data_IF_433202105066
#
_entry.id   IF_433202105066
#
_cell.length_a   1.000
_cell.length_b   1.000
_cell.length_c   1.000
_cell.angle_alpha   90.00
_cell.angle_beta   90.00
_cell.angle_gamma   90.00
#
_symmetry.space_group_name_H-M   'P 1'
#
loop_
_entity.id
_entity.type
_entity.pdbx_description
1 polymer ?
#
# COMPACT_ATOMS: atom_id res chain seq x y z
N UNK A 1 10.85 -2.32 22.89
CA UNK A 1 10.94 -1.83 21.42
C UNK A 1 11.08 -0.88 20.87
N UNK A 2 9.13 -0.32 20.54
CA UNK A 2 8.67 1.15 20.00
C UNK A 2 9.86 2.42 20.86
N UNK A 3 9.76 2.16 21.89
CA UNK A 3 10.59 3.31 22.94
C UNK A 3 11.79 3.73 22.24
N UNK A 4 12.87 2.59 21.86
CA UNK A 4 14.30 2.61 21.42
C UNK A 4 14.48 3.13 20.00
N UNK A 5 13.14 3.10 19.27
CA UNK A 5 12.98 3.79 17.74
C UNK A 5 13.81 5.08 17.53
N UNK A 6 14.22 5.47 16.43
CA UNK A 6 14.04 6.72 16.29
C UNK A 6 13.06 7.65 16.42
N UNK A 7 13.87 8.93 16.70
CA UNK A 7 12.72 10.37 16.23
C UNK A 7 11.36 9.67 15.32
N UNK A 8 10.48 10.09 15.79
CA UNK A 8 9.49 10.31 14.59
C UNK A 8 8.93 9.23 13.66
N UNK A 9 9.43 7.76 14.08
CA UNK A 9 9.00 6.25 14.00
C UNK A 9 8.17 6.17 13.14
N UNK A 10 7.86 5.00 11.97
CA UNK A 10 7.03 4.57 11.42
C UNK A 10 7.27 3.00 11.84
N UNK A 11 5.67 2.30 12.39
CA UNK A 11 5.63 1.11 12.88
C UNK A 11 4.65 0.46 12.20
N UNK A 12 4.78 -0.19 11.57
CA UNK A 12 4.08 -1.54 11.01
C UNK A 12 3.93 -3.05 11.58
N UNK A 13 2.54 -2.95 12.37
CA UNK A 13 2.27 -4.54 12.85
C UNK A 13 1.29 -4.98 11.90
N UNK A 14 1.50 -6.04 11.29
CA UNK A 14 1.29 -6.23 10.27
C UNK A 14 0.35 -8.16 10.54
N UNK A 15 0.82 -8.58 11.27
CA UNK A 15 0.05 -10.19 11.76
C UNK A 15 -1.37 -9.84 12.48
N UNK A 16 -1.93 -11.01 12.18
CA UNK A 16 -3.44 -11.09 11.54
C UNK A 16 -4.04 -12.29 12.82
N UNK A 17 -4.86 -12.28 13.12
CA UNK A 17 -5.92 -11.25 13.59
C UNK A 17 -5.31 -10.29 14.56
N UNK A 18 -4.04 -10.88 15.14
CA UNK A 18 -3.71 -10.12 16.38
C UNK A 18 -2.43 -9.68 15.87
N UNK A 19 -2.19 -8.15 16.37
CA UNK A 19 -0.75 -6.93 15.42
C UNK A 19 0.22 -7.80 16.52
N UNK A 20 1.53 -7.50 16.17
CA UNK A 20 2.49 -7.44 17.06
C UNK A 20 2.71 -6.80 18.44
N UNK A 21 1.90 -5.39 18.26
CA UNK A 21 1.66 -4.53 19.36
C UNK A 21 0.68 -3.94 18.96
N UNK A 22 -0.58 -3.50 19.83
CA UNK A 22 -1.71 -2.57 19.89
C UNK A 22 -1.57 -0.90 19.46
N UNK A 23 -2.16 -0.78 18.57
CA UNK A 23 -1.88 1.10 17.90
C UNK A 23 -1.29 1.27 19.24
N UNK A 24 -2.51 1.72 20.24
CA UNK A 24 -2.47 2.49 21.33
C UNK A 24 -1.46 2.67 22.27
N UNK A 25 -0.66 1.20 22.47
CA UNK A 25 0.43 0.94 22.97
C UNK A 25 1.94 1.29 22.62
N UNK A 26 1.48 1.38 21.02
CA UNK A 26 2.75 1.93 19.58
C UNK A 26 2.99 3.12 20.20
N UNK A 27 1.89 3.61 20.09
CA UNK A 27 1.57 5.47 20.17
C UNK A 27 2.19 5.95 21.52
N UNK A 28 1.59 5.27 22.64
CA UNK A 28 2.14 5.86 24.06
C UNK A 28 3.49 5.35 23.92
N UNK A 29 4.69 4.24 23.34
CA UNK A 29 5.21 3.75 23.13
C UNK A 29 6.46 5.30 22.17
N UNK A 30 5.94 6.08 21.60
CA UNK A 30 6.37 6.76 20.53
C UNK A 30 6.37 6.79 19.23
N UNK A 31 6.09 5.87 18.35
CA UNK A 31 5.39 5.76 17.37
C UNK A 31 5.01 6.59 16.73
N UNK A 32 5.09 7.15 15.78
CA UNK A 32 4.59 8.63 14.81
C UNK A 32 3.47 8.54 14.07
N UNK A 33 3.88 7.50 13.19
CA UNK A 33 3.21 6.65 12.34
C UNK A 33 2.75 4.94 12.14
N UNK A 34 1.43 4.89 12.78
CA UNK A 34 1.43 3.52 13.07
C UNK A 34 0.49 2.81 11.94
N UNK A 35 0.67 1.63 11.45
CA UNK A 35 -0.15 0.74 10.51
C UNK A 35 -0.71 -0.61 11.24
N UNK A 36 -1.55 -1.52 10.77
CA UNK A 36 -1.47 -2.47 11.01
C UNK A 36 -2.62 -3.20 9.56
N UNK A 37 -2.37 -4.99 9.65
CA UNK A 37 -3.56 -5.38 8.32
C UNK A 37 -4.60 -5.24 8.76
N UNK A 38 -5.55 -4.40 10.40
CA UNK A 38 -6.51 -4.55 10.65
C UNK A 38 -7.47 -3.38 10.26
N UNK A 39 -8.65 -3.58 9.75
CA UNK A 39 -9.37 -2.45 9.50
C UNK A 39 -9.95 -1.73 10.23
N UNK A 40 -10.47 -1.89 11.74
CA UNK A 40 -10.48 -0.61 12.43
C UNK A 40 -9.64 0.05 12.83
N UNK A 41 -8.77 -0.14 12.49
CA UNK A 41 -7.45 1.00 12.97
C UNK A 41 -7.12 1.79 11.82
N UNK A 42 -6.71 3.00 11.93
CA UNK A 42 -6.11 3.79 10.73
C UNK A 42 -4.65 3.27 9.83
N UNK A 43 -4.46 3.57 9.01
CA UNK A 43 -3.93 3.18 8.17
C UNK A 43 -3.25 1.90 8.02
N UNK A 44 -4.35 1.17 7.39
CA UNK A 44 -4.45 -0.46 6.76
C UNK A 44 -3.59 -0.85 6.09
N UNK A 45 -2.72 -1.38 5.65
CA UNK A 45 -2.01 -2.58 5.11
C UNK A 45 -2.66 -3.52 4.74
N UNK A 46 -3.14 -3.17 3.34
CA UNK A 46 -4.22 -4.74 2.74
C UNK A 46 -3.80 -4.80 1.32
N UNK A 47 -3.81 -5.91 1.22
CA UNK A 47 -3.42 -6.75 -0.17
C UNK A 47 -4.60 -5.72 -1.18
N UNK A 48 -5.79 -5.64 -0.90
CA UNK A 48 -6.96 -4.94 -1.73
C UNK A 48 -6.50 -3.94 -2.10
N UNK A 49 -5.83 -3.18 -1.60
CA UNK A 49 -5.28 -1.80 -2.39
C UNK A 49 -4.34 -2.65 -3.70
N UNK A 50 -3.64 -3.61 -3.87
CA UNK A 50 -2.41 -3.86 -4.67
C UNK A 50 -3.69 -4.90 -5.46
N UNK A 51 -3.95 -6.19 -5.13
CA UNK A 51 -4.27 -7.29 -6.35
C UNK A 51 -5.30 -6.87 -7.20
N UNK A 52 -6.43 -6.37 -7.17
CA UNK A 52 -7.59 -6.07 -8.16
C UNK A 52 -6.75 -5.15 -9.35
N UNK A 53 -6.36 -4.32 -9.02
CA UNK A 53 -5.64 -3.49 -9.69
C UNK A 53 -4.24 -3.59 -10.65
N UNK A 54 -3.56 -4.80 -10.19
CA UNK A 54 -2.74 -5.71 -10.54
C UNK A 54 -2.74 -6.25 -11.68
N UNK A 55 -3.98 -7.35 -11.46
CA UNK A 55 -4.60 -8.28 -12.31
C UNK A 55 -5.24 -7.59 -13.18
N UNK A 56 -6.06 -6.25 -13.02
CA UNK A 56 -6.97 -6.32 -14.25
C UNK A 56 -5.78 -5.19 -15.12
N UNK A 57 -4.38 -4.31 -14.83
CA UNK A 57 -3.48 -3.98 -15.47
C UNK A 57 -2.60 -5.16 -16.33
N UNK A 58 -2.83 -5.97 -15.67
CA UNK A 58 -1.69 -7.14 -16.18
C UNK A 58 -3.09 -7.86 -17.46
N UNK A 59 -3.57 -8.00 -17.38
CA UNK A 59 -4.68 -8.93 -18.56
C UNK A 59 -5.42 -7.68 -19.20
N UNK A 60 -5.12 -6.44 -19.18
CA UNK A 60 -5.24 -5.57 -20.37
C UNK A 60 -4.33 -5.46 -21.03
N UNK A 61 -3.28 -5.46 -20.88
CA UNK A 61 -2.19 -5.77 -21.74
C UNK A 61 -1.55 -7.38 -22.26
N UNK A 62 -2.20 -8.06 -21.60
CA UNK A 62 -1.63 -9.26 -21.77
C UNK A 62 -0.72 -10.24 -21.47
N UNK A 63 -0.16 -9.25 -19.82
CA UNK A 63 1.29 -9.28 -19.63
C UNK A 63 1.53 -10.96 -20.02
N UNK A 64 2.97 -11.25 -19.68
CA UNK A 64 3.32 -12.41 -19.58
C UNK A 64 3.98 -12.89 -18.72
N UNK A 65 4.08 -11.89 -17.42
CA UNK A 65 4.36 -12.09 -16.12
C UNK A 65 4.28 -11.08 -15.05
N UNK A 66 4.19 -10.95 -13.93
CA UNK A 66 4.11 -10.04 -13.26
C UNK A 66 5.68 -9.46 -12.95
N UNK A 67 6.52 -8.78 -12.90
CA UNK A 67 7.99 -8.73 -12.54
C UNK A 67 8.08 -7.42 -11.75
N UNK A 68 9.11 -6.67 -11.38
CA UNK A 68 9.22 -5.80 -10.30
C UNK A 68 9.26 -4.95 -10.41
N UNK A 69 9.10 -3.99 -11.94
CA UNK A 69 9.22 -2.70 -12.72
C UNK A 69 7.56 -2.66 -12.21
N UNK A 70 6.32 -3.59 -12.75
CA UNK A 70 4.98 -3.51 -12.12
C UNK A 70 4.53 -3.58 -10.54
N UNK A 71 5.80 -4.20 -9.82
CA UNK A 71 4.98 -4.68 -8.32
C UNK A 71 5.36 -3.03 -7.58
N UNK A 72 6.79 -2.54 -8.20
CA UNK A 72 7.14 -1.09 -7.87
C UNK A 72 6.14 0.22 -8.70
N UNK A 73 5.85 -0.06 -9.48
CA UNK A 73 4.74 1.10 -10.18
C UNK A 73 3.53 0.84 -9.10
N UNK A 74 2.68 -0.70 -8.83
CA UNK A 74 1.39 -0.35 -8.12
C UNK A 74 1.64 0.12 -6.71
N UNK A 75 3.23 0.30 -6.24
CA UNK A 75 3.52 0.75 -5.12
C UNK A 75 2.89 2.03 -4.80
N UNK A 76 3.61 2.76 -5.93
CA UNK A 76 4.21 4.48 -6.51
C UNK A 76 2.70 5.02 -6.76
N UNK A 77 1.89 3.76 -7.34
CA UNK A 77 0.49 4.05 -7.56
C UNK A 77 -0.79 4.30 -6.57
N UNK A 78 0.11 3.29 -5.49
CA UNK A 78 -1.04 3.37 -4.31
C UNK A 78 -0.59 4.89 -3.27
N UNK A 79 0.21 4.67 -3.37
CA UNK A 79 1.39 5.86 -2.23
C UNK A 79 0.81 7.63 -2.97
N UNK A 80 0.58 7.59 -4.42
CA UNK A 80 0.41 8.74 -4.96
C UNK A 80 -0.68 8.92 -4.58
N UNK A 81 -2.22 8.24 -4.50
CA UNK A 81 -3.71 8.57 -4.22
C UNK A 81 -3.69 9.78 -2.95
N UNK A 82 -3.01 9.74 -2.33
CA UNK A 82 -2.96 10.31 -0.87
C UNK A 82 -2.11 11.58 -1.35
N UNK A 83 -2.99 13.05 -1.49
CA UNK A 83 -2.46 14.09 -1.83
C UNK A 83 -1.62 15.08 -0.64
N UNK A 84 -0.84 15.48 -0.89
CA UNK A 84 0.32 16.15 0.29
C UNK A 84 -0.48 16.83 1.09
N UNK A 85 -1.56 17.72 0.65
CA UNK A 85 -2.04 18.23 1.81
C UNK A 85 -3.15 17.30 2.77
N UNK A 86 -3.32 16.10 3.00
CA UNK A 86 -4.24 15.29 2.79
C UNK A 86 -3.55 14.38 4.06
N UNK A 87 -1.81 14.04 3.89
CA UNK A 87 -1.74 13.60 4.77
C UNK A 87 -1.01 13.67 5.97
N UNK A 88 -1.40 13.17 6.74
CA UNK A 88 -1.29 13.05 8.56
C UNK A 88 -0.54 11.79 8.84
N UNK A 89 -0.40 11.46 10.51
CA UNK A 89 -0.25 10.09 11.18
C UNK A 89 -1.11 9.02 10.84
N UNK A 90 -2.63 9.08 10.37
CA UNK A 90 -3.03 8.63 10.36
C UNK A 90 -3.91 8.16 9.10
N UNK A 91 -3.21 8.86 8.19
CA UNK A 91 -3.32 8.76 6.69
C UNK A 91 -1.87 8.73 5.69
N UNK A 92 -2.01 8.08 5.55
CA UNK A 92 -0.27 7.31 5.06
C UNK A 92 -0.78 6.21 3.59
N UNK A 93 -2.06 5.83 3.99
CA UNK A 93 -2.13 4.67 2.68
C UNK A 93 -3.89 5.00 2.60
N UNK A 94 -4.38 4.87 1.72
CA UNK A 94 -5.51 5.07 0.97
C UNK A 94 -6.74 4.36 1.67
N UNK A 95 -7.78 4.38 1.37
CA UNK A 95 -8.88 3.40 2.35
C UNK A 95 -8.96 1.92 1.50
N UNK A 96 -8.88 1.07 2.16
CA UNK A 96 -8.96 -0.05 1.75
C UNK A 96 -10.26 -0.41 0.43
N UNK A 97 -11.46 0.03 0.47
CA UNK A 97 -12.47 -0.11 -0.29
C UNK A 97 -12.43 1.06 -0.74
N UNK A 98 -11.59 2.04 -1.25
CA UNK A 98 -11.91 3.19 -2.05
C UNK A 98 -11.88 2.84 -3.55
N UNK A 99 -13.11 2.49 -4.46
CA UNK A 99 -13.43 2.15 -5.62
C UNK A 99 -12.35 2.20 -6.69
N UNK A 100 -11.77 3.39 -6.31
CA UNK A 100 -10.76 4.03 -7.55
C UNK A 100 -9.26 3.94 -7.56
N UNK A 101 -8.61 3.12 -6.35
CA UNK A 101 -7.78 2.81 -6.17
C UNK A 101 -7.12 1.38 -7.26
N UNK A 102 -8.00 0.52 -7.52
CA UNK A 102 -7.84 -0.39 -8.53
C UNK A 102 -7.71 0.09 -10.06
N UNK A 103 -8.17 0.94 -10.15
CA UNK A 103 -7.97 1.77 -11.67
C UNK A 103 -7.25 2.23 -11.95
N UNK A 104 -6.75 2.94 -10.40
CA UNK A 104 -5.11 3.54 -10.93
C UNK A 104 -3.57 2.59 -11.15
N UNK A 105 -4.08 1.81 -9.90
CA UNK A 105 -2.92 0.77 -10.05
C UNK A 105 -3.07 -0.26 -11.42
N UNK A 106 -4.22 -0.51 -12.12
CA UNK A 106 -4.29 -1.00 -13.10
C UNK A 106 -3.83 -0.47 -14.77
N UNK A 107 -3.66 1.26 -14.55
CA UNK A 107 -3.32 2.34 -15.64
C UNK A 107 -1.77 2.09 -15.04
N UNK A 108 -1.14 2.06 -13.55
CA UNK A 108 0.75 2.11 -13.79
C UNK A 108 0.93 0.34 -14.01
N UNK A 109 0.27 -0.29 -14.00
CA UNK A 109 0.73 -1.72 -14.32
C UNK A 109 0.57 -1.72 -15.39
N UNK A 110 -0.41 -1.90 -16.39
CA UNK A 110 -0.47 -1.64 -17.90
C UNK A 110 1.11 -1.23 -18.63
N UNK A 111 1.57 0.40 -17.96
CA UNK A 111 2.64 0.65 -18.26
C UNK A 111 3.49 0.20 -18.10
N UNK A 112 3.71 -0.12 -16.99
CA UNK A 112 4.86 -1.11 -16.69
C UNK A 112 5.24 -2.20 -17.23
N UNK A 113 4.29 -2.31 -17.75
CA UNK A 113 4.17 -3.70 -18.47
C UNK A 113 5.09 -3.47 -19.78
N UNK A 114 4.13 -2.45 -20.16
CA UNK A 114 4.43 -1.95 -21.92
C UNK A 114 6.37 -1.55 -21.79
N UNK A 115 6.69 -0.85 -21.30
CA UNK A 115 7.60 -0.46 -20.57
C UNK A 115 8.79 -1.61 -20.19
N UNK A 116 8.51 -2.19 -19.58
CA UNK A 116 9.58 -3.73 -19.24
C UNK A 116 9.50 -4.77 -20.59
N UNK A 117 8.69 -4.25 -21.61
CA UNK A 117 8.36 -5.42 -22.64
C UNK A 117 7.56 -6.74 -22.12
N UNK A 118 7.04 -6.66 -21.22
CA UNK A 118 6.82 -8.29 -20.61
C UNK A 118 4.97 -8.44 -21.51
N UNK A 119 4.19 -6.96 -21.97
CA UNK A 119 2.98 -6.99 -22.33
C UNK A 119 3.35 -6.93 -23.70
N UNK A 120 2.10 -7.77 -24.10
CA UNK A 120 1.49 -8.66 -25.50
C UNK A 120 0.56 -7.92 -26.47
N UNK A 121 0.37 -6.35 -25.80
CA UNK A 121 -0.86 -5.83 -26.87
C UNK A 121 -0.89 -4.62 -26.16
#
# INVERSE_FOLDING_TARGET
MVKSMNKDSIFFAMANPTPEIMPDEAKEAGARVIGTGRSDFPNQVNNVLAFPGIFRGALDVRAKEINEEMKIAAAYAIASMIKDEDLNENNVIPYALDRTVANNVAEAIKKAAIESGVARI
#
